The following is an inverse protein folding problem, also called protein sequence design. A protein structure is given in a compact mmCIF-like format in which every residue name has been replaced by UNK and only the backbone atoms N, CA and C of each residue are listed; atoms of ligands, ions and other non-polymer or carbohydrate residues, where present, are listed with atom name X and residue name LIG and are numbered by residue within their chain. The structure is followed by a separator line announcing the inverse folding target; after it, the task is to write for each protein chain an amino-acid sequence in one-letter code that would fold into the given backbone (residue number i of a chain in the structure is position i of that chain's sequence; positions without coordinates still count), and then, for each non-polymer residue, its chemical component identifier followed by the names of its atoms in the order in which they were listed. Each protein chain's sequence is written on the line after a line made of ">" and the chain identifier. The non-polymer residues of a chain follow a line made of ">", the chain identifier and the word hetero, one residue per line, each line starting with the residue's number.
data_IF_051018600823
#
_entry.id   IF_051018600823
#
_cell.length_a   1.000
_cell.length_b   1.000
_cell.length_c   1.000
_cell.angle_alpha   90.00
_cell.angle_beta   90.00
_cell.angle_gamma   90.00
#
_symmetry.space_group_name_H-M   'P 1'
#
loop_
_entity.id
_entity.type
_entity.pdbx_description
1 polymer ?
#
# COMPACT_ATOMS: atom_id res chain seq x y z
N UNK A 1 4.77 -16.41 -0.69
CA UNK A 1 5.59 -15.38 0.26
C UNK A 1 7.18 -15.11 -0.44
N UNK A 2 7.84 -16.85 -0.51
CA UNK A 2 9.19 -16.88 -1.38
C UNK A 2 10.02 -15.41 -2.26
N UNK A 3 8.74 -15.65 -3.27
CA UNK A 3 8.98 -14.70 -4.60
C UNK A 3 9.04 -13.43 -4.18
N UNK A 4 8.13 -12.59 -3.43
CA UNK A 4 8.30 -11.43 -3.05
C UNK A 4 9.18 -10.78 -2.10
N UNK A 5 9.98 -12.32 -1.32
CA UNK A 5 10.55 -11.78 -0.23
C UNK A 5 12.24 -11.53 -1.12
N UNK A 6 12.20 -12.56 -1.86
CA UNK A 6 13.61 -12.34 -3.22
C UNK A 6 13.93 -10.90 -3.93
N UNK A 7 12.57 -10.89 -3.92
CA UNK A 7 12.54 -8.87 -4.51
C UNK A 7 12.84 -8.12 -3.54
N UNK A 8 12.14 -7.86 -2.50
CA UNK A 8 12.72 -6.82 -1.68
C UNK A 8 14.29 -7.26 -0.81
N UNK A 9 14.68 -8.20 -0.77
CA UNK A 9 15.55 -8.44 -0.32
C UNK A 9 17.02 -7.95 -1.57
N UNK A 10 16.41 -7.52 -2.69
CA UNK A 10 17.66 -7.27 -3.85
C UNK A 10 17.09 -5.70 -3.88
N UNK A 11 16.11 -5.09 -3.49
CA UNK A 11 15.70 -4.03 -3.31
C UNK A 11 16.37 -3.65 -1.80
N UNK A 12 16.57 -3.73 -0.81
CA UNK A 12 17.37 -3.71 0.66
C UNK A 12 18.79 -3.97 0.63
N UNK A 13 19.19 -4.99 -0.49
CA UNK A 13 20.86 -4.84 -0.64
C UNK A 13 21.38 -3.76 -1.75
N UNK A 14 20.34 -3.30 -2.52
CA UNK A 14 20.62 -2.05 -3.53
C UNK A 14 20.57 -0.81 -2.68
N UNK A 15 20.02 -0.65 -1.70
CA UNK A 15 19.86 0.38 -1.10
C UNK A 15 21.24 0.50 -0.05
N UNK A 16 21.60 -0.57 0.57
CA UNK A 16 22.50 -0.57 1.59
C UNK A 16 23.42 -0.73 0.76
N UNK A 17 24.16 -1.03 -0.41
CA UNK A 17 25.12 -0.78 -1.05
C UNK A 17 24.92 0.61 -1.56
N UNK A 18 24.11 1.19 -2.17
CA UNK A 18 24.22 2.68 -2.18
C UNK A 18 24.75 3.53 -1.07
N UNK A 19 23.99 3.45 -0.26
CA UNK A 19 24.79 4.13 1.50
C UNK A 19 26.07 3.93 1.26
N UNK A 20 26.39 2.48 1.48
CA UNK A 20 27.88 2.37 1.84
C UNK A 20 28.60 2.83 0.49
N UNK A 21 28.08 2.64 -0.52
CA UNK A 21 29.07 4.04 -1.64
C UNK A 21 29.43 4.99 -1.04
N UNK A 22 28.09 5.88 -0.72
CA UNK A 22 28.40 7.31 -0.70
C UNK A 22 28.69 7.64 0.79
N UNK A 23 28.78 6.79 1.53
CA UNK A 23 29.50 6.64 3.03
C UNK A 23 31.04 6.47 3.04
N UNK A 24 31.26 5.72 2.07
CA UNK A 24 33.16 5.94 1.50
C UNK A 24 33.46 7.01 1.23
N UNK A 25 32.71 7.52 -0.01
CA UNK A 25 33.06 8.83 -1.04
C UNK A 25 32.83 9.92 0.28
N UNK A 26 32.26 10.03 1.10
CA UNK A 26 32.69 11.06 2.16
C UNK A 26 33.50 10.91 2.99
N UNK A 27 34.16 9.68 3.43
CA UNK A 27 35.29 9.61 4.19
C UNK A 27 36.29 9.55 3.17
N UNK A 28 36.57 9.80 1.76
CA UNK A 28 37.20 10.39 0.95
C UNK A 28 37.35 11.60 0.53
N UNK A 29 36.59 12.56 1.17
CA UNK A 29 36.54 13.94 0.48
C UNK A 29 37.60 14.69 1.63
N UNK A 30 38.40 15.28 0.88
CA UNK A 30 39.16 16.07 1.53
C UNK A 30 39.33 17.47 2.28
N UNK A 31 37.61 18.09 2.17
CA UNK A 31 37.41 19.67 2.14
C UNK A 31 36.12 19.13 2.99
N UNK A 32 36.16 19.01 4.17
CA UNK A 32 34.76 19.23 5.05
C UNK A 32 33.77 20.04 4.99
N UNK A 33 34.13 21.36 4.48
CA UNK A 33 33.29 22.22 4.28
C UNK A 33 32.26 22.46 2.97
N UNK A 34 32.22 21.20 1.96
CA UNK A 34 31.70 20.82 1.51
C UNK A 34 31.22 19.58 1.39
N UNK A 35 30.97 18.89 2.76
CA UNK A 35 29.98 17.49 2.98
C UNK A 35 28.03 17.88 2.80
N UNK A 36 27.98 17.94 2.03
CA UNK A 36 26.36 17.24 2.45
C UNK A 36 26.43 16.23 3.19
N UNK A 37 25.26 15.94 3.90
CA UNK A 37 24.12 14.36 4.06
C UNK A 37 24.68 13.40 2.89
N UNK A 38 25.97 12.49 3.35
CA UNK A 38 25.86 11.33 2.12
C UNK A 38 24.47 10.05 2.32
N UNK A 39 23.98 10.15 3.61
CA UNK A 39 22.10 9.52 3.46
C UNK A 39 21.14 9.81 2.72
N UNK A 40 20.96 11.59 2.80
CA UNK A 40 20.17 12.07 1.44
C UNK A 40 20.63 12.09 0.41
N UNK A 41 21.89 12.35 -0.15
CA UNK A 41 22.72 12.03 -1.38
C UNK A 41 22.69 10.45 -1.65
N UNK A 42 22.64 9.57 -1.00
CA UNK A 42 22.61 8.27 -1.41
C UNK A 42 20.80 8.13 -2.03
N UNK A 43 20.13 8.19 -1.10
CA UNK A 43 18.35 8.17 -1.22
C UNK A 43 18.36 8.69 -2.18
N UNK A 44 18.46 10.34 -2.77
CA UNK A 44 18.27 11.04 -3.94
C UNK A 44 18.99 10.45 -4.93
N UNK A 45 19.77 9.87 -4.97
CA UNK A 45 20.32 8.69 -5.75
C UNK A 45 19.77 7.29 -6.35
N UNK A 46 19.56 6.70 -4.90
CA UNK A 46 18.84 5.64 -4.96
C UNK A 46 16.74 5.91 -6.04
N UNK A 47 16.37 6.63 -5.47
CA UNK A 47 15.69 7.12 -5.91
C UNK A 47 15.08 7.79 -7.59
N UNK A 48 15.60 8.31 -7.81
CA UNK A 48 16.70 8.36 -9.30
C UNK A 48 16.64 7.27 -10.41
N UNK A 49 17.51 6.23 -9.54
CA UNK A 49 18.09 5.28 -10.42
C UNK A 49 16.72 4.02 -10.55
N UNK A 50 15.67 4.18 -9.11
CA UNK A 50 14.18 3.40 -9.07
C UNK A 50 13.36 3.77 -9.82
N UNK A 51 13.16 5.31 -10.32
CA UNK A 51 12.05 6.30 -10.95
C UNK A 51 12.85 5.49 -12.51
N UNK A 52 13.90 5.73 -12.79
CA UNK A 52 14.46 5.83 -14.24
C UNK A 52 14.15 3.77 -15.01
N UNK A 53 14.90 2.94 -13.90
CA UNK A 53 14.16 1.73 -13.90
C UNK A 53 12.67 1.32 -14.16
N UNK A 54 12.28 2.17 -13.15
CA UNK A 54 10.29 1.95 -14.01
C UNK A 54 10.06 2.80 -14.77
N UNK A 55 10.32 4.02 -15.67
CA UNK A 55 10.08 4.24 -16.94
C UNK A 55 10.76 3.28 -18.04
N UNK A 56 11.80 3.22 -18.03
CA UNK A 56 12.18 1.83 -18.52
C UNK A 56 11.49 0.75 -19.06
N UNK A 57 10.66 0.15 -17.78
CA UNK A 57 9.96 -1.20 -17.73
C UNK A 57 8.78 -0.72 -18.54
N UNK A 58 8.03 0.62 -17.92
CA UNK A 58 6.92 1.06 -18.87
C UNK A 58 7.18 1.20 -20.44
N UNK A 59 8.60 1.93 -20.85
CA UNK A 59 8.80 1.34 -21.93
C UNK A 59 8.79 0.32 -23.03
N UNK A 60 9.04 -0.75 -22.23
CA UNK A 60 9.16 -2.27 -22.78
C UNK A 60 8.04 -3.03 -22.63
N UNK A 61 7.00 -2.37 -21.90
CA UNK A 61 5.48 -2.90 -21.24
C UNK A 61 4.87 -2.65 -22.78
N UNK A 62 4.79 -1.31 -23.23
CA UNK A 62 4.20 -0.37 -24.24
C UNK A 62 4.84 -1.02 -25.51
N UNK A 63 6.23 -1.16 -25.71
CA UNK A 63 6.36 -1.69 -26.91
C UNK A 63 5.77 -3.33 -27.00
N UNK A 64 5.89 -4.04 -26.14
CA UNK A 64 5.43 -5.39 -26.27
C UNK A 64 3.99 -5.27 -26.29
N UNK A 65 3.07 -4.50 -25.34
CA UNK A 65 1.49 -4.31 -26.40
C UNK A 65 1.41 -3.82 -27.25
N UNK A 66 1.86 -3.27 -27.80
CA UNK A 66 2.11 -2.32 -29.45
C UNK A 66 2.30 -3.99 -30.29
N UNK A 67 3.32 -4.96 -30.37
CA UNK A 67 3.66 -5.76 -31.06
C UNK A 67 2.59 -6.70 -30.80
N UNK A 68 1.25 -7.10 -29.65
CA UNK A 68 0.71 -7.95 -29.74
C UNK A 68 -0.53 -7.23 -30.54
N UNK A 69 -0.64 -5.65 -30.35
CA UNK A 69 -1.92 -5.02 -30.93
C UNK A 69 -1.74 -5.19 -32.52
N UNK A 70 -0.39 -5.10 -33.16
CA UNK A 70 -0.17 -5.37 -34.45
C UNK A 70 -0.21 -6.58 -34.70
N UNK A 71 0.05 -7.75 -34.18
CA UNK A 71 -0.04 -9.16 -34.23
C UNK A 71 -1.73 -9.57 -34.77
N UNK A 72 -2.36 -9.19 -33.57
CA UNK A 72 -3.81 -9.77 -33.61
C UNK A 72 -4.61 -8.77 -34.54
N UNK A 73 -4.63 -7.19 -35.03
CA UNK A 73 -5.50 -6.81 -35.75
C UNK A 73 -4.58 -7.38 -37.30
N UNK A 74 -3.45 -7.74 -37.05
CA UNK A 74 -3.14 -8.83 -38.57
C UNK A 74 -4.34 -9.75 -38.99
N UNK A 75 -4.10 -10.62 -37.75
CA UNK A 75 -4.62 -11.79 -37.29
C UNK A 75 -6.47 -11.32 -38.10
N UNK A 76 -6.89 -10.23 -37.71
CA UNK A 76 -8.36 -10.14 -37.65
C UNK A 76 -8.84 -9.66 -39.39
N UNK A 77 -7.46 -9.11 -39.71
CA UNK A 77 -7.65 -8.61 -40.97
C UNK A 77 -7.92 -9.47 -42.15
N UNK A 78 -6.96 -11.11 -41.72
CA UNK A 78 -6.54 -11.77 -42.70
C UNK A 78 -8.22 -12.68 -42.62
N UNK A 79 -8.59 -12.72 -41.42
CA UNK A 79 -9.94 -13.72 -41.00
C UNK A 79 -10.69 -12.76 -42.02
N UNK A 80 -10.90 -11.19 -42.01
CA UNK A 80 -11.85 -10.67 -42.54
C UNK A 80 -11.83 -10.67 -43.91
N UNK A 81 -10.52 -10.57 -44.77
CA UNK A 81 -10.34 -9.95 -46.38
C UNK A 81 -9.75 -11.26 -46.82
N UNK A 82 -10.07 -12.69 -46.40
CA UNK A 82 -9.24 -13.76 -47.15
C UNK A 82 -10.28 -15.00 -46.74
N UNK A 83 -10.94 -15.28 -47.91
CA UNK A 83 -11.90 -16.76 -48.06
C UNK A 83 -10.72 -17.76 -47.76
N UNK A 84 -10.71 -17.37 -46.38
CA UNK A 84 -10.14 -18.73 -45.45
C UNK A 84 -11.36 -20.04 -45.40
N UNK A 85 -11.04 -20.88 -45.24
CA UNK A 85 -11.53 -22.23 -44.78
C UNK A 85 -11.96 -22.79 -43.78
N UNK A 86 -13.26 -23.00 -43.47
CA UNK A 86 -13.57 -22.93 -41.96
C UNK A 86 -12.43 -23.75 -40.93
N UNK A 87 -11.63 -24.31 -41.09
CA UNK A 87 -10.72 -25.10 -40.30
C UNK A 87 -9.63 -24.00 -40.19
N UNK A 88 -9.33 -23.32 -41.10
CA UNK A 88 -7.73 -22.29 -40.85
C UNK A 88 -8.15 -21.14 -40.68
N UNK A 89 -9.79 -20.85 -40.26
CA UNK A 89 -10.34 -19.77 -39.18
C UNK A 89 -10.62 -20.27 -38.16
N UNK A 90 -10.86 -21.94 -37.53
CA UNK A 90 -11.11 -21.79 -36.29
C UNK A 90 -9.97 -21.82 -35.98
N UNK A 91 -8.57 -22.27 -36.24
CA UNK A 91 -6.61 -21.98 -35.56
C UNK A 91 -6.99 -20.71 -35.96
N UNK A 92 -7.09 -19.51 -36.54
CA UNK A 92 -6.83 -18.23 -36.41
C UNK A 92 -7.03 -17.97 -35.61
N UNK A 93 -8.56 -18.07 -34.65
CA UNK A 93 -9.37 -17.61 -33.97
C UNK A 93 -9.20 -18.02 -32.30
N UNK A 94 -8.70 -19.34 -32.23
CA UNK A 94 -8.02 -19.94 -31.20
C UNK A 94 -6.71 -19.23 -30.89
N UNK A 95 -5.53 -19.28 -31.60
CA UNK A 95 -4.36 -18.81 -31.25
C UNK A 95 -4.75 -17.46 -31.45
N UNK A 96 -5.67 -16.90 -31.79
CA UNK A 96 -6.07 -15.05 -31.16
C UNK A 96 -6.49 -14.99 -29.91
N UNK A 97 -7.61 -15.68 -28.92
CA UNK A 97 -7.74 -15.89 -28.36
C UNK A 97 -6.65 -16.23 -26.79
N UNK A 98 -6.01 -17.11 -27.03
CA UNK A 98 -4.53 -17.15 -26.43
C UNK A 98 -4.29 -15.63 -26.01
N UNK A 99 -3.78 -14.92 -27.31
CA UNK A 99 -2.89 -13.93 -27.31
C UNK A 99 -3.96 -12.63 -26.76
N UNK A 100 -4.72 -12.75 -26.87
CA UNK A 100 -6.13 -11.86 -26.02
C UNK A 100 -6.25 -11.57 -25.11
N UNK A 101 -6.15 -12.98 -24.08
CA UNK A 101 -5.74 -13.04 -23.05
C UNK A 101 -4.62 -12.61 -22.46
N UNK A 102 -3.54 -12.84 -23.04
CA UNK A 102 -2.24 -12.55 -22.31
C UNK A 102 -1.78 -10.60 -22.66
N UNK A 103 -3.04 -10.20 -23.65
CA UNK A 103 -2.82 -8.74 -24.14
C UNK A 103 -3.51 -8.44 -23.17
N UNK A 104 -4.73 -8.69 -22.69
CA UNK A 104 -5.63 -8.03 -21.27
C UNK A 104 -4.49 -8.29 -19.92
N UNK A 105 -3.74 -9.09 -19.77
CA UNK A 105 -2.98 -9.46 -18.82
C UNK A 105 -1.90 -8.24 -18.37
N UNK A 106 -1.39 -7.98 -19.78
CA UNK A 106 -0.59 -6.45 -19.95
C UNK A 106 -0.76 -5.79 -19.91
N UNK A 107 -2.16 -5.52 -19.96
CA UNK A 107 -2.66 -3.97 -20.05
C UNK A 107 -3.50 -3.92 -18.66
N UNK A 108 -3.61 -4.83 -17.75
CA UNK A 108 -3.87 -4.69 -16.26
C UNK A 108 -2.39 -4.22 -15.81
N UNK A 109 -1.63 -4.99 -16.19
CA UNK A 109 -0.15 -4.37 -15.26
C UNK A 109 0.22 -2.98 -15.76
N UNK A 110 -0.36 -2.52 -16.58
CA UNK A 110 -0.06 -0.58 -16.96
C UNK A 110 -1.33 -0.31 -15.89
N UNK A 111 -2.35 -0.56 -16.03
CA UNK A 111 -3.64 0.00 -15.09
C UNK A 111 -2.73 0.09 -13.46
N UNK A 112 -2.63 -0.97 -13.26
CA UNK A 112 -1.93 -1.22 -11.76
C UNK A 112 -0.83 -0.36 -11.45
N UNK A 113 -0.11 -0.21 -12.61
CA UNK A 113 1.30 0.95 -12.44
C UNK A 113 0.98 2.38 -12.46
N UNK A 114 -0.16 2.42 -13.70
CA UNK A 114 -0.71 3.89 -13.09
C UNK A 114 -1.04 3.99 -11.77
N UNK A 115 -2.11 3.57 -11.37
CA UNK A 115 -2.73 3.46 -10.16
C UNK A 115 -1.52 3.71 -8.90
N UNK A 116 -0.41 2.91 -8.66
CA UNK A 116 0.63 2.46 -7.79
C UNK A 116 1.04 3.67 -7.74
N UNK A 117 1.33 4.79 -9.32
CA UNK A 117 2.28 6.05 -9.24
C UNK A 117 1.56 7.25 -8.99
N UNK A 118 0.16 7.12 -9.60
CA UNK A 118 -0.43 8.21 -8.56
C UNK A 118 -0.96 8.58 -7.36
N UNK A 119 -1.08 6.93 -6.48
CA UNK A 119 -0.62 7.06 -4.78
C UNK A 119 0.45 7.54 -4.89
N UNK A 120 1.37 7.25 -4.82
CA UNK A 120 2.91 7.72 -4.47
C UNK A 120 3.26 9.23 -4.84
N UNK A 121 2.15 9.70 -5.83
CA UNK A 121 2.24 10.84 -6.32
C UNK A 121 1.70 11.79 -5.54
N UNK A 122 0.47 11.10 -4.52
CA UNK A 122 -0.59 12.19 -4.13
C UNK A 122 -0.10 12.32 -2.64
N UNK A 123 1.26 11.32 -1.77
CA UNK A 123 1.70 11.30 -0.85
C UNK A 123 2.47 12.53 -0.31
N UNK A 124 3.35 12.93 -0.89
CA UNK A 124 4.22 14.07 -0.77
C UNK A 124 3.07 15.41 -0.16
N UNK A 125 2.04 15.31 -0.84
CA UNK A 125 0.90 16.85 -0.70
C UNK A 125 0.34 16.83 0.71
N UNK A 126 0.32 15.64 1.35
CA UNK A 126 0.11 15.55 2.17
C UNK A 126 0.68 15.59 4.08
N UNK A 127 1.77 15.39 3.27
CA UNK A 127 2.82 15.81 4.52
C UNK A 127 3.70 17.56 4.40
N UNK A 128 2.91 18.57 4.83
CA UNK A 128 2.76 19.71 5.22
C UNK A 128 2.89 19.14 6.92
N UNK A 129 4.04 19.81 7.47
CA UNK A 129 3.72 20.57 8.78
C UNK A 129 3.14 21.34 9.04
N UNK A 130 2.33 21.67 9.05
CA UNK A 130 0.93 22.74 9.99
C UNK A 130 -0.33 22.08 10.37
N UNK A 131 0.11 22.21 11.78
CA UNK A 131 -1.56 21.94 12.60
C UNK A 131 -2.05 22.77 12.79
N UNK A 132 -2.88 23.55 11.56
CA UNK A 132 -4.02 24.35 11.42
C UNK A 132 -5.06 23.97 10.36
N UNK A 133 -5.91 23.41 11.28
CA UNK A 133 -7.27 23.37 10.42
C UNK A 133 -7.49 23.84 9.06
N UNK A 134 -7.36 23.95 8.16
CA UNK A 134 -8.36 24.56 6.88
C UNK A 134 -9.46 25.95 7.53
N UNK A 135 -10.42 25.00 8.55
CA UNK A 135 -10.73 26.06 9.29
C UNK A 135 -10.53 27.27 9.83
N UNK A 136 -9.46 27.23 10.65
CA UNK A 136 -8.60 27.96 11.32
C UNK A 136 -7.58 28.90 10.51
N UNK A 137 -6.96 28.75 9.30
CA UNK A 137 -6.30 29.28 8.42
C UNK A 137 -7.72 30.44 7.29
N UNK A 138 -8.24 29.76 7.15
CA UNK A 138 -9.58 30.72 6.83
C UNK A 138 -10.16 31.64 8.01
N UNK A 139 -10.61 31.77 9.11
CA UNK A 139 -10.43 32.81 10.17
C UNK A 139 -9.13 33.62 10.36
N UNK A 140 -8.65 33.34 10.18
CA UNK A 140 -6.98 34.25 10.21
C UNK A 140 -6.67 34.80 9.69
N UNK A 141 -7.23 34.80 8.03
CA UNK A 141 -6.74 35.72 7.06
C UNK A 141 -8.02 36.49 6.96
N UNK A 142 -9.49 36.07 7.23
CA UNK A 142 -9.97 36.90 7.82
C UNK A 142 -9.88 38.11 9.08
N UNK A 143 -9.92 37.43 9.78
CA UNK A 143 -9.11 38.48 11.15
C UNK A 143 -8.01 39.44 10.61
N UNK A 144 -7.27 39.24 9.94
CA UNK A 144 -5.58 40.41 9.50
C UNK A 144 -6.49 40.93 8.42
N UNK A 145 -7.68 40.97 7.62
CA UNK A 145 -7.93 41.50 6.57
C UNK A 145 -8.88 42.49 7.22
N UNK A 146 -9.27 42.00 8.59
CA UNK A 146 -10.67 42.93 8.98
C UNK A 146 -9.98 43.95 10.07
N UNK A 147 -8.34 43.77 10.45
CA UNK A 147 -7.90 44.55 11.33
C UNK A 147 -6.69 45.19 10.93
N UNK A 148 -6.40 45.54 9.37
CA UNK A 148 -5.92 46.16 8.32
C UNK A 148 -6.63 46.94 7.46
N UNK A 149 -8.79 47.11 7.21
CA UNK A 149 -9.40 47.55 7.21
C UNK A 149 -10.05 48.79 7.79
N UNK A 150 -9.91 49.35 8.12
CA UNK A 150 -10.49 50.72 8.58
C UNK A 150 -9.82 51.66 8.30
N UNK A 151 -9.38 52.80 6.98
CA UNK A 151 -9.18 53.65 6.83
C UNK A 151 -9.59 54.04 4.88
N UNK A 152 -10.91 53.76 4.26
CA UNK A 152 -11.03 53.90 2.76
C UNK A 152 -13.28 53.73 2.93
N UNK A 153 -13.04 54.61 3.45
CA UNK A 153 -14.58 54.84 2.74
C UNK A 153 -15.13 56.42 2.53
N UNK A 154 -15.16 56.89 1.78
CA UNK A 154 -15.70 57.28 1.42
C UNK A 154 -16.20 57.81 -0.24
N UNK A 155 -17.19 56.99 -0.96
CA UNK A 155 -17.95 57.53 -1.98
C UNK A 155 -17.05 57.59 -3.58
N UNK A 156 -18.08 57.92 -4.68
CA UNK A 156 -19.23 56.56 -5.18
C UNK A 156 -19.23 55.94 -6.52
N UNK A 157 -20.09 55.18 -6.78
CA UNK A 157 -20.31 54.44 -7.91
C UNK A 157 -19.74 55.14 -9.33
N UNK A 158 -19.13 54.64 -10.29
CA UNK A 158 -19.61 54.51 -11.49
C UNK A 158 -18.30 54.37 -12.03
N UNK A 159 -18.58 53.30 -13.07
CA UNK A 159 -17.72 53.13 -14.33
C UNK A 159 -16.52 52.49 -14.52
N UNK A 160 -16.43 50.69 -14.57
CA UNK A 160 -15.82 50.06 -15.61
C UNK A 160 -15.74 48.55 -15.92
N UNK A 161 -16.58 48.15 -16.21
CA UNK A 161 -16.73 46.58 -16.50
C UNK A 161 -15.72 46.52 -17.73
N UNK A 162 -14.37 46.83 -17.73
CA UNK A 162 -13.52 46.37 -18.57
C UNK A 162 -12.24 46.15 -18.17
N UNK A 163 -11.53 45.14 -17.49
CA UNK A 163 -10.27 44.62 -17.89
C UNK A 163 -10.27 42.72 -17.66
N UNK A 164 -11.20 42.25 -17.53
CA UNK A 164 -10.98 40.55 -17.34
C UNK A 164 -11.12 40.02 -19.08
N UNK A 165 -11.83 40.84 -20.02
CA UNK A 165 -11.06 39.99 -21.22
C UNK A 165 -10.56 40.85 -22.32
N UNK A 166 -9.63 41.12 -21.65
CA UNK A 166 -8.01 41.10 -22.52
C UNK A 166 -7.02 40.62 -22.47
N UNK A 167 -6.95 39.56 -21.82
CA UNK A 167 -5.62 38.14 -21.61
C UNK A 167 -6.23 36.75 -22.31
N UNK A 168 -7.39 36.71 -22.89
CA UNK A 168 -8.09 35.31 -23.84
C UNK A 168 -7.72 35.69 -25.34
N UNK A 169 -6.81 36.59 -26.20
CA UNK A 169 -6.96 37.31 -27.38
C UNK A 169 -5.40 36.90 -27.54
N UNK A 170 -4.59 35.76 -27.39
CA UNK A 170 -3.72 35.52 -28.38
C UNK A 170 -3.66 33.70 -28.06
N UNK A 171 -3.36 33.19 -29.69
CA UNK A 171 -3.56 31.50 -29.62
C UNK A 171 -4.75 31.39 -29.85
N UNK A 172 -5.25 31.29 -30.66
CA UNK A 172 -6.51 30.61 -31.11
C UNK A 172 -6.10 28.93 -32.20
N UNK A 173 -5.95 28.29 -31.33
CA UNK A 173 -6.10 26.84 -32.01
C UNK A 173 -5.94 25.64 -31.24
N UNK A 174 -7.78 25.26 -30.72
CA UNK A 174 -7.87 24.22 -30.39
C UNK A 174 -9.06 23.69 -30.10
N UNK A 175 -10.64 23.46 -30.88
CA UNK A 175 -11.10 23.17 -30.40
C UNK A 175 -11.90 22.86 -32.51
N UNK A 176 -13.27 21.32 -32.35
CA UNK A 176 -13.94 20.80 -31.19
C UNK A 176 -14.47 19.45 -32.09
N UNK A 177 -14.50 18.54 -30.75
CA UNK A 177 -15.87 17.38 -31.49
C UNK A 177 -15.92 16.48 -30.78
N UNK A 178 -16.71 15.90 -29.74
CA UNK A 178 -17.80 15.13 -30.06
C UNK A 178 -18.15 13.90 -30.36
N UNK A 179 -18.42 13.24 -29.08
CA UNK A 179 -19.12 12.48 -29.08
C UNK A 179 -19.73 12.30 -28.57
N UNK A 180 -21.83 12.47 -28.14
CA UNK A 180 -22.37 12.16 -27.03
C UNK A 180 -22.94 10.94 -26.85
N UNK A 181 -23.07 10.32 -25.59
CA UNK A 181 -24.18 9.86 -25.78
C UNK A 181 -24.66 9.99 -23.81
N UNK A 182 -26.06 9.20 -24.11
CA UNK A 182 -27.13 10.25 -23.69
C UNK A 182 -27.51 9.62 -22.26
N UNK A 183 -28.33 10.85 -21.64
CA UNK A 183 -29.15 10.17 -20.36
C UNK A 183 -29.37 9.04 -19.42
N UNK A 184 -28.56 9.47 -18.28
CA UNK A 184 -28.41 8.84 -17.39
C UNK A 184 -29.04 9.20 -16.27
N UNK A 185 -29.87 9.09 -15.04
CA UNK A 185 -30.01 9.85 -13.55
C UNK A 185 -28.88 9.59 -13.08
N UNK A 186 -28.39 10.51 -12.04
CA UNK A 186 -27.34 10.39 -11.56
C UNK A 186 -27.77 10.11 -10.38
N UNK A 187 -28.32 8.52 -10.06
CA UNK A 187 -28.64 7.79 -8.53
C UNK A 187 -26.92 8.38 -7.94
N UNK A 188 -26.79 8.79 -6.88
CA UNK A 188 -25.55 9.31 -5.84
C UNK A 188 -25.13 7.81 -5.71
N UNK A 189 -23.84 7.52 -6.46
CA UNK A 189 -22.80 6.33 -6.56
C UNK A 189 -22.68 6.71 -5.19
N UNK A 190 -22.34 5.26 -4.53
CA UNK A 190 -22.74 4.56 -3.03
C UNK A 190 -21.78 5.58 -2.58
N UNK A 191 -21.58 5.82 -1.47
CA UNK A 191 -20.06 6.07 -0.35
C UNK A 191 -19.06 5.34 -0.79
N UNK A 192 -18.04 6.02 -1.46
CA UNK A 192 -16.33 5.37 -1.33
C UNK A 192 -16.51 4.49 -0.18
N UNK A 193 -16.47 3.59 0.22
CA UNK A 193 -15.47 2.50 0.53
C UNK A 193 -14.34 2.73 0.49
N UNK A 194 -13.18 3.39 1.01
CA UNK A 194 -12.15 4.06 0.81
C UNK A 194 -11.64 2.38 0.14
N UNK A 195 -10.97 2.68 -1.03
CA UNK A 195 -10.18 1.29 -1.15
C UNK A 195 -8.82 0.75 -0.30
N UNK A 196 -9.00 0.64 0.27
CA UNK A 196 -7.39 0.38 1.32
C UNK A 196 -6.55 -0.56 0.61
N UNK A 197 -5.32 -0.24 0.78
CA UNK A 197 -4.06 -1.54 0.30
C UNK A 197 -3.98 -2.04 1.11
N UNK A 198 -4.11 -3.25 0.83
CA UNK A 198 -3.86 -4.36 1.77
C UNK A 198 -2.22 -5.03 1.85
N UNK A 199 -1.80 -5.00 3.29
CA UNK A 199 -0.56 -5.19 3.86
C UNK A 199 -0.48 -6.42 4.60
N UNK A 200 0.74 -7.58 4.22
CA UNK A 200 0.65 -8.46 5.01
C UNK A 200 2.09 -8.48 5.32
N UNK A 201 2.08 -8.93 6.89
CA UNK A 201 3.51 -9.37 7.47
C UNK A 201 3.88 -10.58 7.75
N UNK A 202 4.88 -11.00 7.06
CA UNK A 202 5.26 -12.78 7.12
C UNK A 202 5.79 -12.41 8.56
N UNK A 203 5.74 -13.37 9.47
CA UNK A 203 6.53 -12.94 11.08
C UNK A 203 5.74 -14.07 11.56
N UNK A 204 6.43 -14.55 12.86
CA UNK A 204 6.57 -15.58 13.81
C UNK A 204 6.68 -14.65 15.55
N UNK A 205 5.62 -14.91 16.27
CA UNK A 205 5.17 -14.57 17.05
C UNK A 205 6.36 -13.94 18.32
N UNK A 206 7.45 -15.39 18.27
CA UNK A 206 8.91 -15.62 18.91
C UNK A 206 9.99 -14.96 17.83
N UNK A 207 9.97 -14.75 17.26
CA UNK A 207 11.24 -14.49 16.25
C UNK A 207 11.73 -13.04 16.21
N UNK A 208 13.11 -12.92 16.70
CA UNK A 208 13.97 -11.33 16.88
C UNK A 208 13.89 -10.28 16.03
N UNK A 209 13.56 -11.15 14.68
CA UNK A 209 13.49 -10.31 13.39
C UNK A 209 11.86 -9.76 13.70
N UNK A 210 10.81 -10.35 14.08
CA UNK A 210 9.55 -9.91 13.52
C UNK A 210 9.33 -9.03 14.59
N UNK A 211 10.11 -8.96 15.93
CA UNK A 211 9.69 -8.09 16.88
C UNK A 211 10.30 -6.55 16.51
N UNK A 212 11.46 -7.09 16.04
CA UNK A 212 12.20 -5.70 15.43
C UNK A 212 11.42 -5.29 14.22
N UNK A 213 10.94 -5.96 13.52
CA UNK A 213 10.52 -5.25 11.93
C UNK A 213 8.75 -5.09 12.54
N UNK A 214 8.51 -5.37 13.72
CA UNK A 214 6.82 -4.92 14.54
C UNK A 214 6.69 -3.72 15.25
N UNK A 215 8.47 -3.29 15.40
CA UNK A 215 9.03 -1.71 15.92
C UNK A 215 9.00 -0.85 15.22
N UNK A 216 9.19 -1.51 14.03
CA UNK A 216 9.27 -0.45 12.69
C UNK A 216 7.65 0.31 12.50
N UNK A 217 6.54 -1.00 11.96
CA UNK A 217 5.40 -0.48 12.38
C UNK A 217 4.53 0.05 13.30
N UNK A 218 4.94 0.12 14.40
CA UNK A 218 4.58 0.80 15.69
C UNK A 218 4.61 2.50 15.41
N UNK A 219 5.82 3.18 14.36
CA UNK A 219 5.64 4.69 13.88
C UNK A 219 5.14 4.02 12.66
N UNK A 220 4.62 3.70 12.10
CA UNK A 220 3.93 3.94 10.70
C UNK A 220 2.29 3.82 10.42
N UNK A 221 2.00 3.00 11.26
CA UNK A 221 0.57 2.72 11.84
C UNK A 221 -0.37 3.82 11.83
N UNK A 222 0.06 4.87 12.72
CA UNK A 222 -0.48 6.02 13.17
C UNK A 222 -0.35 6.85 12.39
N UNK A 223 0.64 6.57 11.09
CA UNK A 223 -0.10 7.92 10.09
C UNK A 223 -0.34 7.08 8.86
N UNK A 224 -0.89 6.02 9.08
CA UNK A 224 -1.23 5.08 7.88
C UNK A 224 -2.88 4.24 7.99
N UNK A 225 -2.70 4.15 9.18
CA UNK A 225 -4.11 2.82 9.46
C UNK A 225 -5.17 2.75 9.14
N UNK A 226 -5.63 4.11 8.48
CA UNK A 226 -6.90 4.55 7.70
C UNK A 226 -7.05 3.89 6.25
N UNK A 227 -5.70 3.92 6.01
CA UNK A 227 -4.86 3.46 4.16
C UNK A 227 -4.96 2.39 3.71
N UNK A 228 -4.63 0.99 5.30
CA UNK A 228 -4.73 0.12 4.74
C UNK A 228 -5.36 -0.99 5.38
N UNK A 229 -5.00 -1.87 4.85
CA UNK A 229 -5.74 -3.54 5.42
C UNK A 229 -4.79 -4.64 5.86
N UNK A 230 -4.08 -4.19 7.15
CA UNK A 230 -3.33 -4.78 7.81
C UNK A 230 -3.58 -6.38 8.43
N UNK A 231 -2.66 -7.39 7.88
CA UNK A 231 -2.97 -8.71 8.20
C UNK A 231 -1.64 -9.07 8.32
N UNK A 232 -1.55 -10.14 9.27
CA UNK A 232 -0.34 -11.11 9.67
C UNK A 232 -0.26 -12.74 8.84
N UNK A 233 0.30 -13.07 8.62
CA UNK A 233 0.74 -14.58 8.13
C UNK A 233 2.05 -15.18 8.80
N UNK A 234 1.81 -16.11 9.18
CA UNK A 234 2.66 -17.01 9.96
C UNK A 234 3.12 -18.18 9.57
N UNK A 235 4.65 -18.61 9.88
CA UNK A 235 5.80 -19.40 9.20
C UNK A 235 5.39 -20.67 10.47
N UNK A 236 4.81 -21.82 9.72
CA UNK A 236 4.49 -23.23 10.55
C UNK A 236 4.83 -24.20 9.14
N UNK A 237 4.98 -24.99 9.80
CA UNK A 237 5.11 -26.69 8.84
C UNK A 237 3.89 -28.06 9.71
N UNK A 238 2.95 -27.81 8.62
CA UNK A 238 1.64 -28.82 9.52
C UNK A 238 2.31 -30.24 9.57
N UNK A 239 2.28 -30.53 10.92
CA UNK A 239 2.67 -31.84 11.08
C UNK A 239 0.97 -32.54 12.20
N UNK A 240 0.69 -32.98 11.74
CA UNK A 240 -0.50 -33.99 11.88
C UNK A 240 -0.36 -34.99 13.36
N UNK A 241 1.38 -35.31 13.55
CA UNK A 241 1.71 -35.94 14.66
C UNK A 241 2.21 -35.07 15.84
N UNK A 242 1.84 -33.53 15.70
CA UNK A 242 1.94 -32.55 16.51
C UNK A 242 0.66 -32.49 17.15
N UNK A 243 0.51 -32.88 18.56
CA UNK A 243 -0.75 -33.32 19.17
C UNK A 243 -1.77 -31.40 19.72
N UNK A 244 -0.87 -30.91 19.81
CA UNK A 244 -1.53 -29.39 20.63
C UNK A 244 -2.39 -28.70 19.00
N UNK A 245 -1.61 -27.89 18.28
CA UNK A 245 -1.84 -27.46 17.21
C UNK A 245 -1.86 -28.06 15.62
N UNK A 246 -1.18 -28.81 15.54
CA UNK A 246 -0.97 -29.79 14.52
C UNK A 246 -0.31 -28.99 13.27
N UNK A 247 0.54 -28.19 14.19
CA UNK A 247 1.90 -26.97 13.47
C UNK A 247 2.98 -27.46 14.57
N UNK A 248 4.10 -27.60 13.48
CA UNK A 248 5.36 -27.45 14.41
C UNK A 248 6.10 -25.89 14.01
N UNK A 249 5.70 -25.03 14.89
CA UNK A 249 6.39 -23.45 15.04
C UNK A 249 7.69 -23.88 15.21
N UNK A 250 8.63 -23.05 14.67
CA UNK A 250 10.23 -22.87 15.00
C UNK A 250 11.06 -22.71 15.82
N UNK A 251 10.16 -22.13 17.01
CA UNK A 251 10.41 -21.37 18.51
C UNK A 251 9.42 -22.55 19.42
N UNK A 252 8.80 -23.76 19.02
CA UNK A 252 8.53 -24.50 19.67
C UNK A 252 7.12 -24.12 20.33
N UNK A 253 6.41 -24.71 20.90
CA UNK A 253 4.63 -24.96 20.95
C UNK A 253 3.72 -23.43 21.26
N UNK A 254 4.75 -22.48 22.58
CA UNK A 254 4.64 -21.16 23.29
C UNK A 254 4.63 -20.45 21.63
N UNK A 255 5.54 -20.63 20.61
CA UNK A 255 5.36 -19.74 19.49
C UNK A 255 3.65 -19.79 18.72
N UNK A 256 3.55 -21.34 18.60
CA UNK A 256 2.14 -21.38 18.03
C UNK A 256 1.04 -20.89 18.98
N UNK A 257 0.86 -21.24 19.88
CA UNK A 257 -0.08 -20.31 21.32
C UNK A 257 0.31 -19.08 20.89
N UNK A 258 1.58 -18.24 20.73
CA UNK A 258 1.50 -16.47 20.40
C UNK A 258 0.86 -16.53 19.09
N UNK A 259 1.47 -16.88 18.40
CA UNK A 259 0.71 -16.87 16.65
C UNK A 259 -1.06 -17.40 16.92
N UNK A 260 -1.20 -17.94 17.84
CA UNK A 260 -3.10 -18.07 17.71
C UNK A 260 -3.30 -16.81 18.41
N UNK A 261 -2.86 -16.52 19.30
CA UNK A 261 -3.20 -15.05 20.38
C UNK A 261 -3.48 -13.71 19.18
N UNK A 262 -2.32 -13.56 18.13
CA UNK A 262 -2.09 -12.28 17.55
C UNK A 262 -3.49 -12.35 16.10
N UNK A 263 -3.68 -14.12 15.50
CA UNK A 263 -4.23 -14.46 14.67
C UNK A 263 -5.67 -13.79 15.15
N UNK A 264 -5.92 -14.40 16.23
CA UNK A 264 -7.65 -14.13 17.03
C UNK A 264 -7.12 -13.06 17.07
N UNK A 265 -6.67 -12.18 17.63
CA UNK A 265 -6.76 -10.63 18.20
C UNK A 265 -7.17 -10.40 16.62
N UNK A 266 -6.45 -10.00 15.75
CA UNK A 266 -6.51 -9.98 14.39
C UNK A 266 -7.48 -10.23 13.70
N UNK A 267 -8.24 -11.25 13.89
CA UNK A 267 -9.78 -11.47 13.06
C UNK A 267 -10.93 -10.98 14.01
N UNK A 268 -10.78 -10.44 15.10
CA UNK A 268 -12.35 -10.37 15.94
C UNK A 268 -11.93 -9.03 16.54
N UNK A 269 -10.82 -8.04 16.50
CA UNK A 269 -10.56 -6.80 16.89
C UNK A 269 -10.46 -5.79 15.66
N UNK A 270 -10.81 -4.39 16.12
CA UNK A 270 -9.99 -3.66 14.82
C UNK A 270 -8.56 -3.61 15.03
N UNK A 271 -8.03 -2.73 13.91
CA UNK A 271 -6.41 -2.90 13.49
C UNK A 271 -5.96 -2.34 14.45
N UNK A 272 -6.61 -1.02 14.87
CA UNK A 272 -5.60 -0.37 16.22
C UNK A 272 -5.59 -1.28 17.38
N UNK A 273 -6.92 -1.49 18.10
CA UNK A 273 -6.61 -2.41 19.24
C UNK A 273 -6.27 -3.99 18.91
N UNK A 274 -6.09 -4.94 17.67
CA UNK A 274 -5.15 -6.10 18.17
C UNK A 274 -3.92 -5.45 18.01
N UNK A 275 -3.26 -4.36 17.19
CA UNK A 275 -1.82 -3.79 16.95
C UNK A 275 -1.52 -3.36 18.35
N UNK A 276 -2.38 -2.95 19.22
CA UNK A 276 -2.13 -2.52 20.59
C UNK A 276 -1.81 -3.54 21.55
N UNK A 277 -2.23 -4.60 21.21
CA UNK A 277 -2.30 -5.89 21.82
C UNK A 277 -0.80 -7.19 21.38
N UNK A 278 -0.58 -6.95 20.49
CA UNK A 278 0.44 -7.73 19.46
C UNK A 278 1.92 -6.70 20.56
N UNK A 279 1.68 -5.10 20.26
CA UNK A 279 2.61 -4.18 20.74
C UNK A 279 3.01 -5.07 22.60
N UNK A 280 1.57 -5.18 23.19
CA UNK A 280 1.96 -5.14 24.64
C UNK A 280 2.91 -6.98 24.93
N UNK A 281 2.29 -8.00 23.78
CA UNK A 281 3.10 -9.30 24.01
C UNK A 281 4.20 -8.98 23.88
N UNK A 282 4.93 -8.39 22.76
CA UNK A 282 6.16 -8.18 22.31
C UNK A 282 7.03 -7.30 23.59
N UNK A 283 6.13 -5.99 24.52
CA UNK A 283 7.12 -5.69 25.35
C UNK A 283 7.07 -6.14 26.72
N UNK A 284 6.34 -7.49 26.62
CA UNK A 284 6.86 -8.32 28.18
C UNK A 284 7.48 -9.57 27.57
N UNK A 285 8.58 -9.28 26.43
CA UNK A 285 9.35 -10.26 25.55
C UNK A 285 8.97 -11.29 25.51
N UNK A 286 9.92 -11.76 24.33
CA UNK A 286 10.11 -12.75 23.58
C UNK A 286 9.68 -14.41 24.34
N UNK A 287 10.17 -14.40 25.73
CA UNK A 287 10.04 -15.47 26.36
C UNK A 287 8.84 -15.79 26.80
N UNK A 288 7.60 -14.38 26.89
CA UNK A 288 6.29 -14.61 27.80
C UNK A 288 5.39 -14.75 26.52
N UNK A 289 5.61 -14.46 25.11
CA UNK A 289 4.37 -14.38 24.75
C UNK A 289 3.86 -16.00 24.38
N UNK A 290 2.26 -15.73 24.19
CA UNK A 290 2.16 -17.45 24.28
C UNK A 290 1.64 -17.97 25.63
N UNK A 291 2.57 -17.75 26.66
CA UNK A 291 1.95 -17.50 28.05
C UNK A 291 0.32 -17.32 28.37
N UNK A 292 -0.41 -18.06 28.74
CA UNK A 292 -1.66 -17.67 29.06
C UNK A 292 -2.26 -16.12 29.94
N UNK A 293 -0.71 -16.27 31.13
CA UNK A 293 -1.02 -14.78 31.85
C UNK A 293 -0.39 -13.67 30.72
N UNK A 294 0.09 -14.02 30.05
CA UNK A 294 0.24 -12.92 29.21
C UNK A 294 -0.38 -12.19 28.07
N UNK A 295 -1.15 -13.40 27.43
CA UNK A 295 -2.32 -12.69 26.75
C UNK A 295 -3.46 -12.40 27.47
N UNK A 296 -3.74 -12.99 28.23
CA UNK A 296 -4.95 -11.78 29.43
C UNK A 296 -4.55 -10.71 29.75
N UNK A 297 -3.16 -10.38 30.40
CA UNK A 297 -2.97 -8.98 31.13
C UNK A 297 -2.44 -8.11 29.74
N UNK A 298 -2.13 -8.60 28.71
CA UNK A 298 -2.37 -7.73 27.13
C UNK A 298 -3.74 -7.16 26.51
N UNK A 299 -4.70 -8.45 27.00
CA UNK A 299 -5.84 -7.99 26.92
C UNK A 299 -6.60 -6.65 27.10
N UNK A 300 -6.33 -6.80 28.57
CA UNK A 300 -6.49 -5.45 29.20
C UNK A 300 -6.02 -4.67 29.08
N UNK A 301 -4.23 -4.52 28.54
CA UNK A 301 -4.34 -3.72 28.39
C UNK A 301 -4.15 -2.98 27.01
N UNK A 302 -4.59 -3.39 26.21
CA UNK A 302 -5.40 -3.04 24.77
C UNK A 302 -7.23 -2.67 24.68
N UNK A 303 -7.30 -2.93 26.31
CA UNK A 303 -8.75 -2.44 26.39
C UNK A 303 -9.97 -2.90 25.75
N UNK A 304 -9.61 -4.73 25.30
CA UNK A 304 -10.51 -5.60 25.17
C UNK A 304 -10.96 -6.52 26.21
N UNK A 305 -12.49 -7.29 25.73
CA UNK A 305 -12.83 -8.06 27.29
C UNK A 305 -12.09 -9.46 26.33
N UNK A 306 -11.41 -10.28 26.92
CA UNK A 306 -11.00 -11.42 26.67
C UNK A 306 -12.45 -12.35 26.11
N UNK A 307 -13.44 -12.17 26.71
CA UNK A 307 -14.19 -13.37 26.71
C UNK A 307 -15.41 -12.74 25.61
N UNK A 308 -15.89 -11.43 25.74
CA UNK A 308 -17.05 -11.21 24.85
C UNK A 308 -16.58 -10.36 23.30
N UNK A 309 -15.50 -10.17 23.23
CA UNK A 309 -14.46 -9.80 21.87
C UNK A 309 -14.50 -10.80 21.21
N UNK A 310 -14.84 -12.00 21.46
CA UNK A 310 -14.36 -13.30 20.08
C UNK A 310 -12.83 -13.83 20.36
N UNK A 311 -12.51 -12.64 20.77
CA UNK A 311 -10.80 -13.51 20.90
C UNK A 311 -10.50 -15.01 21.98
N UNK A 312 -11.32 -14.67 23.25
CA UNK A 312 -11.00 -15.63 23.94
C UNK A 312 -12.24 -17.16 23.60
N UNK A 313 -12.83 -17.34 22.36
CA UNK A 313 -13.43 -18.16 21.81
C UNK A 313 -12.32 -18.49 21.23
N UNK A 314 -11.62 -18.15 20.30
CA UNK A 314 -11.40 -17.99 18.95
C UNK A 314 -9.69 -18.85 19.77
N UNK A 315 -9.53 -18.13 20.57
CA UNK A 315 -7.49 -18.53 20.88
C UNK A 315 -7.90 -19.66 22.21
N UNK A 316 -8.96 -19.96 23.37
CA UNK A 316 -9.59 -20.84 24.24
C UNK A 316 -9.40 -19.27 25.37
N UNK A 317 -10.16 -19.94 26.53
CA UNK A 317 -10.89 -19.04 27.10
C UNK A 317 -9.97 -18.76 28.53
N UNK A 318 -9.01 -20.00 28.54
CA UNK A 318 -7.93 -19.65 29.68
C UNK A 318 -6.57 -18.88 29.03
N UNK A 319 -6.83 -18.51 27.69
CA UNK A 319 -5.39 -17.96 27.55
C UNK A 319 -4.45 -19.23 26.79
N UNK A 320 -4.52 -20.01 26.72
CA UNK A 320 -3.93 -21.38 26.31
C UNK A 320 -3.24 -21.11 24.76
N UNK A 321 -4.13 -20.52 23.77
CA UNK A 321 -3.90 -20.31 22.09
C UNK A 321 -4.23 -21.98 21.60
N UNK A 322 -4.84 -22.40 22.12
CA UNK A 322 -5.52 -24.18 21.81
C UNK A 322 -6.77 -24.47 21.55
N UNK A 323 -7.47 -22.76 21.37
CA UNK A 323 -9.10 -23.46 20.76
C UNK A 323 -9.09 -23.74 19.34
N UNK A 324 -9.71 -24.63 18.43
CA UNK A 324 -10.31 -24.89 17.46
C UNK A 324 -10.23 -24.07 16.51
N UNK A 325 -10.87 -22.70 16.64
CA UNK A 325 -10.96 -21.71 15.19
C UNK A 325 -9.52 -21.24 15.11
N UNK A 326 -8.61 -20.80 16.64
CA UNK A 326 -6.96 -20.08 16.32
C UNK A 326 -6.42 -21.43 15.69
N UNK A 327 -6.70 -22.62 16.11
CA UNK A 327 -5.98 -23.84 15.64
C UNK A 327 -5.65 -23.92 13.96
N UNK A 328 -7.35 -23.76 13.48
CA UNK A 328 -7.60 -23.59 12.48
C UNK A 328 -6.97 -22.21 11.55
N UNK A 329 -6.71 -21.18 12.42
CA UNK A 329 -6.60 -19.93 10.98
C UNK A 329 -4.94 -20.22 11.42
N UNK A 330 -3.77 -20.49 12.54
CA UNK A 330 -2.68 -21.12 12.14
C UNK A 330 -2.44 -22.16 11.06
N UNK A 331 -3.30 -23.47 10.80
CA UNK A 331 -3.01 -24.30 9.86
C UNK A 331 -3.44 -23.07 8.13
N UNK A 332 -4.48 -22.44 8.27
CA UNK A 332 -4.69 -21.72 7.19
C UNK A 332 -3.29 -20.70 6.63
N UNK A 333 -2.51 -19.95 7.82
CA UNK A 333 -1.37 -19.28 7.49
C UNK A 333 -0.20 -19.68 6.70
N UNK A 334 -0.01 -20.91 6.60
CA UNK A 334 1.15 -21.67 6.39
C UNK A 334 0.53 -22.19 5.05
N UNK A 335 1.08 -21.03 4.18
CA UNK A 335 1.53 -21.26 2.71
C UNK A 335 2.53 -20.43 1.76
#
# INVERSE_FOLDING_TARGET
>A
MREYRKVDDTVIMRLNRTGAQFRDRDRAMVNPSLRGSPEEDACAYFWRDLIMNWKRRTEIIQYCVGVMDNGIDGKQKAIATENLSSEEQSRIKNASSTEEVKRSQIHNELAVEAIVRQRSLDEPLSLQPSGIAPSIMRLLTTIILAMFAPSLLTLPALAAASTYARLMLQFPSYMPGQNAFAGGEFTSAPEDDEVKVPVTLGVMSRCPDALLCETVFDKVLPQVNDRINLTLSFIGQIDASEPDFGVTCLHGPLECAGNVHELCASNHLDQKQWWSYLKCLNFNGRGKIGEPETALKCAETAKFDWTESGVGDCAGQDGSGKAEEGISLLQESDS
#
